data_IF_266581735183
#
_entry.id   IF_266581735183
#
_cell.length_a   1.000
_cell.length_b   1.000
_cell.length_c   1.000
_cell.angle_alpha   90.00
_cell.angle_beta   90.00
_cell.angle_gamma   90.00
#
_symmetry.space_group_name_H-M   'P 1'
#
loop_
_entity.id
_entity.type
_entity.pdbx_description
1 polymer ?
#
# COMPACT_ATOMS: atom_id res chain seq x y z
N UNK A 1 12.34 12.03 -6.62
CA UNK A 1 13.62 11.15 -5.92
C UNK A 1 13.44 9.99 -4.71
N UNK A 2 13.92 9.21 -4.95
CA UNK A 2 14.23 7.62 -4.04
C UNK A 2 15.07 7.73 -3.89
N UNK A 3 16.29 8.23 -4.72
CA UNK A 3 17.35 7.38 -4.31
C UNK A 3 18.19 7.46 -2.71
N UNK A 4 19.03 6.64 -2.00
CA UNK A 4 19.26 6.27 -0.96
C UNK A 4 17.95 5.99 0.45
N UNK A 5 16.84 5.67 -0.15
CA UNK A 5 15.35 5.82 0.60
C UNK A 5 14.87 3.84 0.16
N UNK A 6 14.52 3.18 1.58
CA UNK A 6 14.06 2.02 1.51
C UNK A 6 12.27 2.02 1.11
N UNK A 7 12.02 1.68 -0.46
CA UNK A 7 10.52 1.44 -0.88
C UNK A 7 10.03 0.40 -0.11
N UNK A 8 9.10 0.22 0.16
CA UNK A 8 7.79 -0.59 0.21
C UNK A 8 7.48 -0.83 -0.68
N UNK A 9 6.91 -1.44 -1.64
CA UNK A 9 5.69 -1.65 -2.82
C UNK A 9 4.85 -2.66 -2.28
N UNK A 10 3.56 -2.39 -2.29
CA UNK A 10 2.61 -3.74 -1.96
C UNK A 10 1.83 -3.81 -3.75
N UNK A 11 1.69 -4.53 -4.30
CA UNK A 11 0.79 -4.58 -5.22
C UNK A 11 -0.56 -5.49 -4.80
N UNK A 12 -1.59 -4.72 -5.14
CA UNK A 12 -3.22 -5.35 -4.51
C UNK A 12 -3.94 -5.01 -5.41
N UNK A 13 -5.34 -5.68 -5.43
CA UNK A 13 -6.57 -5.18 -5.99
C UNK A 13 -7.59 -6.33 -4.51
N UNK A 14 -8.72 -5.40 -5.23
CA UNK A 14 -9.94 -5.43 -4.70
C UNK A 14 -10.80 -7.20 -4.96
N UNK A 15 -10.17 -7.88 -5.77
CA UNK A 15 -10.28 -9.44 -6.42
C UNK A 15 -9.43 -10.23 -5.45
N UNK A 16 -8.10 -9.83 -5.01
CA UNK A 16 -6.92 -10.87 -4.16
C UNK A 16 -7.51 -10.49 -2.51
N UNK A 17 -8.42 -11.93 -2.52
CA UNK A 17 -8.61 -11.91 -0.63
C UNK A 17 -7.39 -12.09 -0.39
N UNK A 18 -6.41 -12.77 -0.27
CA UNK A 18 -4.69 -12.77 0.63
C UNK A 18 -4.80 -10.98 0.65
N UNK A 19 -4.22 -10.24 -0.51
CA UNK A 19 -3.90 -9.06 -0.51
C UNK A 19 -4.24 -7.95 0.53
N UNK A 20 -6.06 -8.29 0.63
CA UNK A 20 -7.02 -7.25 1.56
C UNK A 20 -6.63 -8.28 3.02
N UNK A 21 -6.18 -9.46 3.37
CA UNK A 21 -6.13 -9.94 4.61
C UNK A 21 -4.43 -9.55 5.24
N UNK A 22 -3.59 -9.39 4.02
CA UNK A 22 -2.72 -8.54 4.51
C UNK A 22 -2.33 -6.97 5.02
N UNK A 23 -3.86 -6.46 4.86
CA UNK A 23 -3.40 -4.58 4.60
C UNK A 23 -3.67 -4.36 5.79
N UNK A 24 -4.45 -4.96 6.78
CA UNK A 24 -4.17 -4.71 8.53
C UNK A 24 -3.07 -4.64 8.97
N UNK A 25 -1.99 -5.20 9.00
CA UNK A 25 -0.65 -5.51 9.32
C UNK A 25 0.20 -4.63 8.65
N UNK A 26 -0.08 -4.61 7.10
CA UNK A 26 0.95 -3.39 6.33
C UNK A 26 0.53 -1.93 6.66
N UNK A 27 -0.56 -1.89 7.59
CA UNK A 27 -1.33 -0.52 7.85
C UNK A 27 -0.69 -0.09 9.19
N UNK A 28 -0.88 -1.41 9.92
CA UNK A 28 0.54 -1.22 11.41
C UNK A 28 1.31 -0.85 11.22
N UNK A 29 2.34 -1.79 10.00
CA UNK A 29 3.97 -1.54 9.74
C UNK A 29 3.68 0.13 9.27
N UNK A 30 2.92 0.82 8.54
CA UNK A 30 3.16 2.11 8.08
C UNK A 30 2.74 2.78 9.17
N UNK A 31 1.88 2.88 10.01
CA UNK A 31 1.84 3.43 11.60
C UNK A 31 2.98 3.56 11.91
N UNK A 32 3.80 2.61 12.45
CA UNK A 32 5.41 2.38 13.15
C UNK A 32 6.34 3.20 12.94
N UNK A 33 6.44 2.82 11.35
CA UNK A 33 7.85 3.87 10.27
C UNK A 33 7.13 4.67 9.66
N UNK A 34 6.13 5.61 9.48
CA UNK A 34 5.86 6.84 8.90
C UNK A 34 6.69 7.93 9.12
N UNK A 35 6.81 8.17 10.34
CA UNK A 35 8.20 8.80 11.10
C UNK A 35 9.20 8.85 10.49
N UNK A 36 9.82 8.01 9.94
CA UNK A 36 11.10 7.54 9.35
C UNK A 36 11.08 7.88 8.12
N UNK A 37 11.76 9.60 7.62
CA UNK A 37 11.75 10.15 6.51
C UNK A 37 12.36 9.24 5.28
N UNK A 38 13.08 8.43 5.98
CA UNK A 38 13.95 7.06 4.77
C UNK A 38 13.26 6.31 4.48
N UNK A 39 11.99 5.88 4.82
CA UNK A 39 10.89 4.84 4.21
C UNK A 39 9.75 5.21 3.43
N UNK A 40 9.63 4.94 2.29
CA UNK A 40 8.56 5.14 1.61
C UNK A 40 7.33 4.21 1.34
N UNK A 41 6.69 4.25 1.57
CA UNK A 41 5.47 3.19 1.56
C UNK A 41 4.43 3.61 -0.17
N UNK A 42 4.56 2.87 -0.99
CA UNK A 42 3.68 3.08 -2.02
C UNK A 42 2.95 1.80 -2.73
N UNK A 43 1.14 1.67 -2.61
CA UNK A 43 0.51 0.90 -3.04
C UNK A 43 -0.46 1.25 -4.58
N UNK A 44 0.37 -0.50 -4.97
CA UNK A 44 0.17 -0.36 -6.72
C UNK A 44 -1.52 -0.83 -6.83
N UNK A 45 -2.27 -0.47 -7.15
CA UNK A 45 -3.34 -0.80 -7.79
C UNK A 45 -3.46 -1.92 -9.07
N UNK A 46 -4.12 -2.96 -9.09
CA UNK A 46 -4.26 -3.82 -9.91
C UNK A 46 -5.49 -4.22 -10.38
N UNK A 47 -6.57 -3.43 -10.12
CA UNK A 47 -7.66 -3.36 -10.58
C UNK A 47 -7.99 -2.72 -11.65
N UNK A 48 -8.93 -3.14 -13.08
CA UNK A 48 -9.30 -2.85 -13.76
C UNK A 48 -10.77 -1.61 -13.68
N UNK A 49 -10.29 -0.39 -13.19
CA UNK A 49 -10.66 0.65 -13.40
C UNK A 49 -10.65 1.16 -12.23
N UNK A 50 -9.24 2.75 -12.30
CA UNK A 50 -9.60 3.21 -10.70
C UNK A 50 -10.69 4.06 -10.01
N UNK A 51 -11.24 4.25 -10.52
CA UNK A 51 -12.77 4.10 -9.12
C UNK A 51 -13.28 3.29 -8.32
N UNK A 52 -13.28 2.23 -9.01
CA UNK A 52 -13.40 0.90 -8.25
C UNK A 52 -12.74 0.93 -6.95
N UNK A 53 -10.93 1.15 -6.95
CA UNK A 53 -10.23 0.68 -6.22
C UNK A 53 -10.45 2.09 -5.22
N UNK A 54 -10.58 3.52 -5.87
CA UNK A 54 -11.24 4.63 -4.81
C UNK A 54 -11.97 4.25 -3.65
N UNK A 55 -13.04 4.35 -4.03
CA UNK A 55 -14.39 3.84 -3.57
C UNK A 55 -14.44 2.75 -2.26
N UNK A 56 -12.94 1.65 -2.51
CA UNK A 56 -12.51 0.56 -1.74
C UNK A 56 -11.91 1.12 -0.12
N UNK A 57 -11.30 1.91 -0.89
CA UNK A 57 -10.71 2.67 0.71
C UNK A 57 -11.13 3.93 1.08
N UNK A 58 -12.06 4.33 0.28
CA UNK A 58 -12.96 5.57 1.49
C UNK A 58 -13.89 4.71 2.40
#
# INVERSE_FOLDING_TARGET
DLKGKVVVINYWARWCAPCIAEMPALNQLYVELKSNKNIVFMAVDMDRGMNKAIRFME
#
